data_IF_797326714243
#
_entry.id   IF_797326714243
#
_cell.length_a   1.000
_cell.length_b   1.000
_cell.length_c   1.000
_cell.angle_alpha   90.00
_cell.angle_beta   90.00
_cell.angle_gamma   90.00
#
_symmetry.space_group_name_H-M   'P 1'
#
loop_
_entity.id
_entity.type
_entity.pdbx_description
1 polymer ?
#
# COMPACT_ATOMS: atom_id res chain seq x y z
N UNK A 1 -4.25 -0.26 -3.66
CA UNK A 1 -3.48 -0.56 -4.40
C UNK A 1 -2.44 -1.56 -3.81
N UNK A 2 -1.70 -1.24 -2.74
CA UNK A 2 -0.59 -2.26 -1.76
C UNK A 2 -1.40 -3.45 -1.30
N UNK A 3 -2.54 -3.50 -0.69
CA UNK A 3 -3.18 -4.57 -0.52
C UNK A 3 -3.43 -5.46 -1.23
N UNK A 4 -3.95 -5.36 -2.38
CA UNK A 4 -4.33 -5.45 -3.67
C UNK A 4 -3.33 -6.86 -4.25
N UNK A 5 -1.71 -5.99 -4.45
CA UNK A 5 -0.54 -6.25 -4.66
C UNK A 5 -0.26 -7.54 -3.49
N UNK A 6 -0.52 -7.22 -1.85
CA UNK A 6 -0.16 -8.00 -1.59
C UNK A 6 -1.29 -9.70 -1.36
N UNK A 7 -2.23 -9.58 -1.56
CA UNK A 7 -3.22 -10.15 -1.50
C UNK A 7 -3.11 -11.52 -2.77
N UNK A 8 -2.53 -10.24 -4.01
CA UNK A 8 -2.12 -11.51 -5.01
C UNK A 8 -1.29 -12.24 -5.24
N UNK A 9 0.00 -11.58 -4.70
CA UNK A 9 1.41 -12.51 -3.95
C UNK A 9 1.02 -13.44 -3.16
N UNK A 10 0.11 -12.81 -1.99
CA UNK A 10 0.24 -14.21 -1.16
C UNK A 10 -0.55 -15.51 -0.87
N UNK A 11 -1.42 -15.12 -2.67
CA UNK A 11 -1.73 -16.54 -3.06
C UNK A 11 -0.75 -17.56 -3.26
N UNK A 12 0.37 -17.26 -3.72
CA UNK A 12 1.81 -18.17 -3.79
C UNK A 12 2.76 -18.33 -3.00
N UNK A 13 3.05 -17.13 -2.83
CA UNK A 13 4.60 -16.05 -2.24
C UNK A 13 3.69 -15.64 -0.78
N UNK A 14 4.68 -15.88 0.50
CA UNK A 14 4.83 -15.70 1.44
C UNK A 14 4.78 -14.04 1.71
N UNK A 15 3.95 -13.39 2.28
CA UNK A 15 3.51 -11.67 1.75
C UNK A 15 3.50 -11.58 3.93
N UNK A 16 4.65 -10.24 4.20
CA UNK A 16 4.71 -10.13 5.32
C UNK A 16 4.12 -8.61 5.19
N UNK A 17 2.92 -7.80 5.40
CA UNK A 17 2.23 -6.27 5.62
C UNK A 17 2.48 -5.57 6.95
N UNK A 18 3.35 -4.79 7.24
CA UNK A 18 3.15 -4.09 8.31
C UNK A 18 2.35 -2.74 8.09
N UNK A 19 1.09 -2.77 8.65
CA UNK A 19 -0.05 -1.30 8.56
C UNK A 19 0.16 -0.55 9.92
N UNK A 20 0.79 0.11 9.43
CA UNK A 20 0.99 1.36 10.82
C UNK A 20 -0.25 1.86 10.76
N UNK A 21 -1.25 2.17 9.96
CA UNK A 21 -2.19 3.40 9.82
C UNK A 21 -3.44 2.38 10.38
N UNK A 22 -3.73 1.66 9.68
CA UNK A 22 -4.56 0.93 9.59
C UNK A 22 -4.75 -0.55 10.35
N UNK A 23 -5.87 -0.72 11.43
CA UNK A 23 -6.03 -1.98 12.16
C UNK A 23 -6.45 -3.25 11.21
N UNK A 24 -5.75 -4.50 12.05
CA UNK A 24 -5.93 -5.49 11.44
C UNK A 24 -7.48 -6.18 10.95
N UNK A 25 -8.13 -5.65 11.79
CA UNK A 25 -9.72 -5.85 11.75
C UNK A 25 -10.22 -5.26 10.09
N UNK A 26 -9.41 -3.28 9.86
CA UNK A 26 -9.83 -2.86 9.17
C UNK A 26 -9.25 -3.53 7.38
N UNK A 27 -8.35 -3.97 7.70
CA UNK A 27 -6.99 -4.57 6.36
C UNK A 27 -8.42 -6.02 5.73
N UNK A 28 -8.82 -6.45 6.90
CA UNK A 28 -9.21 -8.20 6.76
C UNK A 28 -10.61 -7.88 6.22
N UNK A 29 -11.45 -6.33 6.95
CA UNK A 29 -13.00 -6.43 6.30
C UNK A 29 -12.92 -5.91 4.13
N UNK A 30 -11.66 -5.45 4.33
CA UNK A 30 -11.43 -4.67 2.75
C UNK A 30 -11.07 -5.97 2.13
N UNK A 31 -10.23 -7.15 2.80
CA UNK A 31 -9.63 -8.03 1.93
C UNK A 31 -10.99 -9.21 1.77
N UNK A 32 -11.98 -9.19 2.84
CA UNK A 32 -13.37 -10.05 2.43
C UNK A 32 -13.79 -9.43 1.81
N UNK A 33 -14.47 -7.69 1.31
CA UNK A 33 -14.92 -7.39 0.24
C UNK A 33 -14.44 -7.86 -1.33
N UNK A 34 -13.08 -7.48 -1.69
CA UNK A 34 -12.80 -7.68 -1.99
C UNK A 34 -12.67 -9.26 -2.92
N UNK A 35 -12.76 -10.39 -2.29
CA UNK A 35 -12.92 -11.99 -2.60
C UNK A 35 -14.70 -11.87 -2.61
N UNK A 36 -15.28 -11.37 -2.15
CA UNK A 36 -16.99 -11.61 -1.55
C UNK A 36 -17.30 -11.07 -2.44
N UNK A 37 -16.93 -9.84 -3.36
CA UNK A 37 -17.61 -8.63 -3.73
C UNK A 37 -18.80 -8.53 -2.98
N UNK A 38 -19.00 -7.89 -1.87
CA UNK A 38 -19.47 -7.20 -0.73
C UNK A 38 -19.39 -5.74 -0.80
N UNK A 39 -19.93 -4.99 -0.17
CA UNK A 39 -19.65 -3.69 -0.76
C UNK A 39 -19.69 -3.18 0.13
N UNK A 40 -18.61 -2.50 0.29
CA UNK A 40 -17.41 -2.25 1.87
C UNK A 40 -18.61 -0.93 2.48
N UNK A 41 -19.18 -0.27 1.94
CA UNK A 41 -20.49 0.22 2.53
C UNK A 41 -21.24 -0.31 3.71
N UNK A 42 -21.66 -1.68 3.49
CA UNK A 42 -22.25 -2.89 4.16
C UNK A 42 -21.22 -3.15 4.82
N UNK A 43 -20.41 -3.73 4.54
CA UNK A 43 -19.29 -4.14 5.93
C UNK A 43 -19.19 -2.61 7.09
N UNK A 44 -19.08 -1.68 6.24
CA UNK A 44 -18.75 -0.47 7.66
C UNK A 44 -19.73 -0.47 8.28
N UNK A 45 -21.20 -0.30 7.88
CA UNK A 45 -22.31 0.19 8.37
C UNK A 45 -22.75 -1.59 9.31
N UNK A 46 -22.36 -2.32 9.13
CA UNK A 46 -22.54 -3.57 9.70
C UNK A 46 -24.29 -4.30 9.85
N UNK A 47 -24.45 -3.98 8.08
CA UNK A 47 -26.15 -3.56 8.03
C UNK A 47 -25.88 -5.16 6.97
N UNK A 48 -26.01 -6.31 7.54
CA UNK A 48 -26.22 -7.92 6.86
C UNK A 48 -27.27 -8.45 6.92
N UNK A 49 -27.96 -8.76 5.72
CA UNK A 49 -28.95 -9.37 5.19
C UNK A 49 -28.34 -10.49 5.42
N UNK A 50 -29.32 -11.88 5.16
CA UNK A 50 -28.73 -13.59 5.56
C UNK A 50 -27.86 -13.65 3.84
N UNK A 51 -27.83 -13.29 2.69
CA UNK A 51 -27.21 -13.23 1.81
C UNK A 51 -25.61 -12.39 1.50
N UNK A 52 -25.44 -11.02 2.31
CA UNK A 52 -24.37 -11.25 2.72
C UNK A 52 -23.44 -11.58 3.65
N UNK A 53 -24.64 -11.97 4.50
CA UNK A 53 -23.49 -13.31 5.70
C UNK A 53 -22.74 -14.40 4.70
N UNK A 54 -23.83 -15.20 4.18
CA UNK A 54 -22.86 -16.03 3.65
C UNK A 54 -21.84 -15.28 2.21
N UNK A 55 -22.11 -14.17 2.03
CA UNK A 55 -20.83 -13.45 1.49
C UNK A 55 -19.35 -13.83 2.17
N UNK A 56 -19.68 -12.59 3.02
CA UNK A 56 -19.00 -12.49 4.39
C UNK A 56 -18.22 -14.21 4.57
N UNK A 57 -18.84 -15.08 4.53
CA UNK A 57 -17.97 -16.52 5.01
C UNK A 57 -17.06 -16.79 3.93
N UNK A 58 -18.17 -17.11 2.96
CA UNK A 58 -17.59 -17.23 1.58
C UNK A 58 -16.31 -16.82 0.99
N UNK A 59 -15.99 -15.30 1.32
CA UNK A 59 -14.87 -14.34 1.61
C UNK A 59 -13.88 -14.71 2.89
N UNK A 60 -14.16 -15.53 3.56
CA UNK A 60 -13.63 -15.14 4.97
C UNK A 60 -12.50 -16.72 4.72
N UNK A 61 -13.04 -17.52 3.78
CA UNK A 61 -12.61 -19.12 3.57
C UNK A 61 -11.79 -18.97 2.56
N UNK A 62 -12.03 -17.85 1.58
CA UNK A 62 -10.69 -17.65 0.58
C UNK A 62 -9.84 -17.25 1.16
N UNK A 63 -9.71 -16.54 2.00
CA UNK A 63 -8.73 -15.67 2.75
C UNK A 63 -7.88 -16.85 3.75
N UNK A 64 -8.00 -18.22 4.43
CA UNK A 64 -7.68 -18.60 5.32
C UNK A 64 -6.35 -19.39 4.18
N UNK A 65 -6.49 -19.49 3.11
CA UNK A 65 -5.83 -20.02 1.64
C UNK A 65 -4.39 -18.98 1.62
N UNK A 66 -4.43 -17.71 2.07
CA UNK A 66 -3.90 -16.64 2.16
C UNK A 66 -2.21 -16.84 2.67
N UNK A 67 -0.92 -17.02 2.24
CA UNK A 67 0.47 -16.67 2.81
C UNK A 67 0.78 -15.07 3.27
N UNK A 68 -0.82 -14.48 3.55
CA UNK A 68 -0.67 -13.17 4.04
C UNK A 68 -0.72 -12.74 5.62
N UNK A 69 0.41 -12.38 6.43
CA UNK A 69 0.69 -11.99 7.85
C UNK A 69 0.64 -10.58 8.06
N UNK A 70 -0.13 -10.19 8.72
CA UNK A 70 -0.67 -9.35 8.97
C UNK A 70 0.13 -8.52 10.33
N UNK A 71 1.10 -7.71 10.34
CA UNK A 71 1.40 -6.94 11.91
C UNK A 71 0.75 -5.31 11.53
N UNK A 72 -0.31 -4.61 12.37
CA UNK A 72 -0.66 -3.94 12.75
C UNK A 72 -0.15 -2.92 14.14
N UNK A 73 1.47 -2.89 14.46
CA UNK A 73 1.57 -3.02 15.53
C UNK A 73 2.08 -1.00 15.03
N UNK A 74 1.48 -0.02 15.53
CA UNK A 74 1.86 1.15 15.12
C UNK A 74 3.52 1.73 15.48
N UNK A 75 3.73 0.93 16.45
CA UNK A 75 4.98 1.27 17.41
C UNK A 75 5.93 0.82 16.54
N UNK A 76 6.67 0.52 15.17
CA UNK A 76 7.36 -0.33 14.67
C UNK A 76 8.57 0.34 13.94
N UNK A 77 10.05 -0.39 14.62
CA UNK A 77 11.41 0.00 13.71
C UNK A 77 11.35 -0.76 12.77
N UNK A 78 12.72 0.02 11.87
CA UNK A 78 13.16 -1.07 11.01
C UNK A 78 14.10 -2.64 11.37
N UNK A 79 14.47 -2.33 12.56
CA UNK A 79 14.92 -3.85 13.10
C UNK A 79 13.82 -4.59 13.48
N UNK A 80 12.65 -4.05 13.88
CA UNK A 80 12.02 -4.75 14.80
C UNK A 80 11.15 -5.54 13.35
N UNK A 81 10.99 -4.76 11.75
CA UNK A 81 10.70 -5.22 10.78
C UNK A 81 11.73 -6.53 10.45
N UNK A 82 13.10 -6.29 10.35
CA UNK A 82 14.59 -7.58 9.94
C UNK A 82 13.86 -8.31 11.33
N UNK A 83 13.45 -8.73 12.54
CA UNK A 83 13.96 -9.66 12.89
C UNK A 83 12.59 -10.19 12.97
N UNK A 84 11.04 -9.80 12.63
CA UNK A 84 10.02 -10.77 12.26
C UNK A 84 10.32 -10.95 10.81
N UNK A 85 11.04 -10.23 9.99
CA UNK A 85 11.12 -11.35 8.74
C UNK A 85 11.89 -12.75 8.25
N UNK A 86 12.47 -12.32 9.47
CA UNK A 86 13.28 -13.73 9.73
C UNK A 86 13.48 -14.73 10.28
N UNK A 87 12.47 -14.20 11.58
CA UNK A 87 11.53 -15.06 12.46
C UNK A 87 10.22 -15.43 11.58
N UNK A 88 9.68 -15.13 10.37
CA UNK A 88 8.52 -15.59 9.34
C UNK A 88 9.43 -16.49 8.30
N UNK A 89 10.55 -16.97 8.48
CA UNK A 89 10.83 -17.34 7.10
C UNK A 89 10.49 -17.13 5.76
N UNK A 90 11.33 -17.74 5.22
CA UNK A 90 10.79 -18.16 3.55
C UNK A 90 9.83 -16.73 3.16
N UNK A 91 9.51 -15.67 3.92
CA UNK A 91 9.22 -14.26 2.89
C UNK A 91 9.49 -13.96 1.98
N UNK A 92 9.07 -13.75 1.49
CA UNK A 92 9.06 -13.33 -0.52
C UNK A 92 8.93 -11.95 -0.99
N UNK A 93 7.49 -11.55 -0.32
CA UNK A 93 7.34 -9.86 -0.36
C UNK A 93 7.05 -9.15 1.20
N UNK A 94 7.58 -8.33 1.38
CA UNK A 94 7.20 -7.25 2.85
C UNK A 94 6.70 -5.93 2.07
N UNK A 95 5.24 -5.88 2.55
CA UNK A 95 4.45 -4.55 2.25
C UNK A 95 4.20 -3.55 3.78
N UNK A 96 5.09 -2.40 3.67
CA UNK A 96 4.76 -1.00 4.70
C UNK A 96 4.11 0.06 4.27
N UNK A 97 3.27 -0.25 4.89
CA UNK A 97 1.88 1.15 5.19
C UNK A 97 1.80 1.93 6.06
N UNK A 98 2.52 3.06 6.19
CA UNK A 98 3.34 3.60 5.05
C UNK A 98 4.78 4.62 5.92
N UNK A 99 5.64 4.68 5.35
CA UNK A 99 6.81 4.82 5.31
C UNK A 99 7.27 6.00 6.41
N UNK A 100 6.32 7.15 6.63
CA UNK A 100 6.79 7.81 7.72
C UNK A 100 6.09 7.77 8.76
N UNK A 101 5.25 6.31 9.27
CA UNK A 101 4.53 6.30 10.60
C UNK A 101 6.39 5.44 11.12
N UNK A 102 7.07 4.82 10.45
CA UNK A 102 8.28 3.87 11.16
C UNK A 102 8.38 4.59 12.38
N UNK A 103 9.01 3.85 13.28
CA UNK A 103 9.77 4.62 14.47
C UNK A 103 11.03 4.38 14.32
N UNK A 104 11.81 6.00 14.57
CA UNK A 104 13.42 5.66 14.47
C UNK A 104 13.76 5.28 15.74
N UNK A 105 14.75 4.71 15.57
CA UNK A 105 15.52 4.13 16.54
C UNK A 105 16.79 5.53 17.47
N UNK A 106 16.93 6.33 17.11
CA UNK A 106 17.95 7.76 17.02
C UNK A 106 16.85 8.41 16.39
N UNK A 107 17.79 9.99 17.27
CA UNK A 107 17.09 11.55 17.48
C UNK A 107 17.47 12.00 16.12
N UNK A 108 16.73 12.50 15.22
CA UNK A 108 16.85 13.57 14.33
C UNK A 108 16.24 14.89 14.61
N UNK A 109 17.29 15.99 13.55
CA UNK A 109 17.42 17.36 13.86
C UNK A 109 16.26 17.22 13.21
N UNK A 110 15.91 16.95 12.28
CA UNK A 110 14.88 17.22 10.99
C UNK A 110 14.11 15.84 10.52
N UNK A 111 12.96 16.06 9.97
CA UNK A 111 12.56 14.92 9.33
C UNK A 111 12.75 14.72 8.22
N UNK A 112 13.43 15.24 7.35
CA UNK A 112 14.33 14.98 6.21
C UNK A 112 14.80 13.82 6.45
N UNK A 113 15.88 14.38 7.26
CA UNK A 113 16.95 13.45 7.66
C UNK A 113 16.90 12.22 8.15
N UNK A 114 15.54 12.06 9.18
CA UNK A 114 15.16 10.85 9.25
C UNK A 114 14.51 9.67 8.57
N UNK A 115 13.72 10.34 7.35
CA UNK A 115 12.82 9.72 6.20
C UNK A 115 14.46 9.13 5.54
N UNK A 116 15.21 10.02 5.41
CA UNK A 116 16.65 9.74 4.26
C UNK A 116 17.20 8.74 5.27
N UNK A 117 17.48 8.70 6.50
CA UNK A 117 17.69 7.41 6.91
C UNK A 117 17.37 6.25 6.87
N UNK A 118 15.83 6.32 7.29
CA UNK A 118 14.69 5.11 6.90
C UNK A 118 15.12 4.74 5.45
N UNK A 119 15.18 5.51 4.55
CA UNK A 119 14.70 5.47 2.58
C UNK A 119 16.04 4.01 2.87
N UNK A 120 17.19 4.87 2.92
CA UNK A 120 18.64 4.18 2.98
C UNK A 120 18.33 2.78 3.90
N UNK A 121 17.91 2.52 4.95
CA UNK A 121 17.99 1.05 5.70
C UNK A 121 16.90 0.12 5.57
N UNK A 122 16.03 0.61 4.77
CA UNK A 122 14.93 -0.35 3.98
C UNK A 122 15.86 -0.63 2.76
N UNK A 123 16.19 0.23 2.04
CA UNK A 123 17.27 -0.47 0.83
C UNK A 123 18.35 -1.29 0.94
N UNK A 124 18.78 -1.31 2.46
CA UNK A 124 20.03 -2.20 2.91
C UNK A 124 19.23 -3.76 3.37
N UNK A 125 18.15 -3.54 4.13
CA UNK A 125 17.48 -4.77 4.47
C UNK A 125 16.69 -5.57 3.38
N UNK A 126 16.41 -4.70 2.33
CA UNK A 126 16.14 -5.63 0.78
C UNK A 126 17.24 -6.28 0.39
N UNK A 127 18.10 -5.82 0.04
CA UNK A 127 19.34 -6.37 -0.08
C UNK A 127 20.01 -7.21 0.82
N UNK A 128 20.02 -7.02 2.09
CA UNK A 128 20.42 -8.13 3.46
C UNK A 128 19.47 -9.35 3.30
N UNK A 129 18.05 -9.40 2.88
CA UNK A 129 17.01 -10.84 2.79
C UNK A 129 17.04 -11.11 1.65
N UNK A 130 17.42 -10.50 0.13
CA UNK A 130 17.21 -10.61 -0.69
C UNK A 130 15.39 -10.83 -1.20
N UNK A 131 14.69 -9.74 -0.50
CA UNK A 131 13.09 -9.29 -0.34
C UNK A 131 13.08 -8.26 -1.20
N UNK A 132 12.19 -8.09 -2.36
CA UNK A 132 11.49 -6.79 -2.53
C UNK A 132 10.71 -6.51 -1.26
N UNK A 133 10.58 -4.44 -0.79
CA UNK A 133 10.12 -4.35 -0.18
C UNK A 133 8.93 -3.44 -0.86
N UNK A 134 7.52 -3.49 -0.90
CA UNK A 134 7.12 -2.41 -1.19
C UNK A 134 6.55 -1.74 -0.43
N UNK A 135 7.10 -0.13 -0.15
CA UNK A 135 6.80 1.20 1.02
C UNK A 135 6.19 2.02 0.38
N UNK A 136 4.68 2.62 0.91
CA UNK A 136 4.16 3.39 0.53
C UNK A 136 4.60 4.64 1.22
N UNK A 137 4.58 5.80 0.50
CA UNK A 137 4.65 6.86 0.76
C UNK A 137 3.68 7.89 0.67
N UNK A 138 3.54 8.69 1.45
CA UNK A 138 2.57 10.19 1.97
C UNK A 138 3.23 11.11 0.54
N UNK A 139 2.25 11.66 -0.69
CA UNK A 139 2.90 12.61 -0.98
C UNK A 139 2.97 14.46 -0.06
N UNK A 140 3.65 14.92 -0.78
CA UNK A 140 3.46 16.38 0.00
C UNK A 140 2.26 17.35 -0.91
N UNK A 141 1.41 18.47 -0.03
CA UNK A 141 0.13 18.59 -0.68
C UNK A 141 0.61 19.65 -1.73
N UNK A 142 1.70 19.89 -2.13
CA UNK A 142 2.06 20.27 -3.44
C UNK A 142 1.35 19.76 -4.79
N UNK A 143 0.94 18.36 -5.06
CA UNK A 143 0.42 18.03 -5.99
C UNK A 143 -1.49 18.36 -6.20
N UNK A 144 -1.68 18.90 -4.91
CA UNK A 144 -3.25 19.26 -4.64
C UNK A 144 -3.22 21.13 -4.89
N UNK A 145 -2.06 21.36 -5.10
CA UNK A 145 -2.11 23.20 -5.48
C UNK A 145 -1.99 22.98 -6.89
N UNK A 146 -1.80 21.92 -7.47
CA UNK A 146 -1.38 21.97 -9.15
C UNK A 146 -2.90 21.97 -9.72
N UNK A 147 -3.12 22.61 -11.17
CA UNK A 147 -4.07 22.60 -12.00
C UNK A 147 -5.14 21.31 -12.51
N UNK A 148 -3.50 20.42 -12.38
CA UNK A 148 -4.29 18.73 -13.10
C UNK A 148 -4.08 17.79 -11.90
N UNK A 149 -3.62 17.74 -10.58
CA UNK A 149 -3.38 17.68 -9.60
C UNK A 149 -2.61 16.13 -9.42
N UNK A 150 -1.92 16.03 -11.06
CA UNK A 150 -1.01 15.23 -11.20
C UNK A 150 0.09 14.90 -10.42
N UNK A 151 0.48 13.68 -9.88
CA UNK A 151 1.87 13.06 -8.98
C UNK A 151 2.89 13.38 -9.59
N UNK A 152 3.89 13.54 -8.93
CA UNK A 152 5.68 13.95 -10.03
C UNK A 152 6.46 13.56 -8.89
N UNK A 153 7.60 13.14 -9.35
CA UNK A 153 8.90 12.94 -8.26
C UNK A 153 8.99 13.73 -7.17
N UNK A 154 9.17 15.40 -7.75
CA UNK A 154 9.29 16.49 -7.05
C UNK A 154 8.25 16.81 -5.55
N UNK A 155 6.85 15.67 -5.77
CA UNK A 155 6.04 15.99 -4.61
C UNK A 155 6.09 14.71 -3.36
N UNK A 156 7.84 13.57 -3.43
CA UNK A 156 8.24 13.41 -2.65
C UNK A 156 9.43 14.47 -2.15
N UNK A 157 9.61 15.82 -2.06
CA UNK A 157 10.51 16.92 -1.72
C UNK A 157 11.11 16.74 0.24
N UNK A 158 10.28 16.41 0.62
CA UNK A 158 9.95 16.32 2.07
C UNK A 158 11.15 15.18 2.07
N UNK A 159 11.62 14.06 0.98
CA UNK A 159 11.85 12.96 1.10
C UNK A 159 12.68 12.64 -0.51
N UNK A 160 14.18 13.96 -0.91
CA UNK A 160 14.55 13.42 -2.13
C UNK A 160 15.16 11.99 -1.62
N UNK A 161 15.71 11.69 -0.86
CA UNK A 161 16.26 10.41 -0.53
C UNK A 161 15.17 9.10 -0.85
N UNK A 162 13.70 9.21 -0.83
CA UNK A 162 13.00 8.01 -1.40
C UNK A 162 13.39 8.16 -3.37
N UNK A 163 13.27 9.38 -3.55
CA UNK A 163 13.75 9.01 -5.45
C UNK A 163 14.86 8.40 -5.60
N UNK A 164 16.18 8.51 -4.76
CA UNK A 164 17.24 8.47 -4.67
C UNK A 164 17.60 6.62 -4.67
N UNK A 165 16.87 6.39 -3.27
CA UNK A 165 16.89 4.90 -2.85
C UNK A 165 16.01 4.05 -3.71
N UNK A 166 14.77 4.45 -3.83
CA UNK A 166 13.81 3.36 -4.57
C UNK A 166 14.60 3.31 -5.80
N UNK A 167 14.31 1.93 -6.31
CA UNK A 167 14.59 1.29 -7.51
C UNK A 167 13.14 1.68 -8.60
N UNK A 168 12.32 1.26 -8.09
CA UNK A 168 11.00 2.09 -8.78
C UNK A 168 9.55 2.67 -7.95
N UNK A 169 9.47 3.79 -8.52
CA UNK A 169 8.65 4.61 -7.95
C UNK A 169 7.00 4.82 -8.90
N UNK A 170 6.04 4.54 -7.94
CA UNK A 170 4.98 4.08 -8.53
C UNK A 170 3.94 5.07 -7.96
N UNK A 171 3.70 6.12 -9.03
CA UNK A 171 2.33 7.01 -8.10
C UNK A 171 0.98 6.84 -8.82
N UNK A 172 0.22 6.94 -7.80
CA UNK A 172 -1.47 6.77 -7.93
C UNK A 172 -1.82 7.88 -8.53
N UNK A 173 -3.20 8.14 -9.83
CA UNK A 173 -3.66 9.32 -9.97
C UNK A 173 -4.73 8.76 -10.42
N UNK A 174 -6.30 9.84 -9.47
CA UNK A 174 -7.47 9.04 -9.95
C UNK A 174 -7.79 10.38 -10.57
N UNK A 175 -8.28 10.70 -12.02
CA UNK A 175 -8.95 11.94 -12.32
C UNK A 175 -10.27 12.41 -11.65
N UNK A 176 -11.18 11.28 -11.66
CA UNK A 176 -12.20 10.84 -10.77
C UNK A 176 -12.71 11.51 -9.70
N UNK A 177 -11.14 11.49 -9.02
CA UNK A 177 -11.59 12.64 -7.25
C UNK A 177 -11.37 14.09 -7.20
N UNK A 178 -11.00 15.02 -8.52
CA UNK A 178 -11.06 16.15 -8.56
C UNK A 178 -12.10 16.72 -9.82
N UNK A 179 -12.87 15.94 -10.44
CA UNK A 179 -14.27 16.47 -11.05
C UNK A 179 -15.06 15.93 -10.50
N UNK A 180 -16.05 16.77 -10.96
CA UNK A 180 -17.40 16.89 -10.96
C UNK A 180 -18.22 16.16 -10.33
N UNK A 181 -18.66 15.57 -9.16
CA UNK A 181 -19.50 14.53 -8.55
C UNK A 181 -20.20 13.78 -9.57
N UNK A 182 -20.40 14.52 -10.67
CA UNK A 182 -21.53 14.47 -12.04
C UNK A 182 -21.15 12.81 -13.02
N UNK A 183 -19.57 12.93 -13.25
CA UNK A 183 -19.45 12.45 -14.35
C UNK A 183 -17.66 11.21 -13.35
N UNK A 184 -17.79 11.43 -12.16
CA UNK A 184 -16.90 10.86 -11.38
C UNK A 184 -17.11 9.43 -11.15
N UNK A 185 -18.42 9.40 -10.79
CA UNK A 185 -19.18 8.05 -10.49
C UNK A 185 -19.05 6.75 -11.78
N UNK A 186 -18.28 7.31 -12.93
CA UNK A 186 -18.80 6.27 -14.21
C UNK A 186 -17.08 6.48 -14.70
N UNK A 187 -16.07 7.22 -14.05
CA UNK A 187 -14.77 6.58 -14.32
C UNK A 187 -13.87 6.13 -13.45
N UNK A 188 -13.93 5.09 -13.38
CA UNK A 188 -13.26 4.18 -12.71
C UNK A 188 -11.57 3.96 -12.66
N UNK A 189 -10.87 4.61 -13.98
CA UNK A 189 -9.62 4.75 -14.28
C UNK A 189 -8.74 5.32 -13.14
N UNK A 190 -7.57 4.52 -12.84
CA UNK A 190 -6.59 5.07 -12.07
C UNK A 190 -4.95 5.17 -13.04
N UNK A 191 -4.66 5.82 -13.29
CA UNK A 191 -3.23 5.88 -13.60
C UNK A 191 -2.47 5.09 -12.96
N UNK A 192 -1.59 4.53 -13.21
CA UNK A 192 -0.34 3.72 -12.13
C UNK A 192 0.68 4.53 -12.93
N UNK A 193 1.87 5.65 -12.67
CA UNK A 193 2.79 6.30 -13.56
C UNK A 193 3.65 5.91 -13.03
N UNK A 194 4.36 5.20 -13.62
CA UNK A 194 6.06 4.69 -13.29
C UNK A 194 6.95 5.92 -13.37
N UNK A 195 7.04 6.45 -12.15
CA UNK A 195 7.22 7.69 -12.34
C UNK A 195 9.51 7.82 -12.53
N UNK A 196 9.88 6.47 -12.04
CA UNK A 196 11.14 5.99 -11.37
C UNK A 196 10.97 4.19 -12.04
N UNK A 197 11.96 4.23 -13.15
CA UNK A 197 12.36 2.62 -12.92
C UNK A 197 14.13 2.31 -13.18
N UNK A 198 14.51 2.08 -12.42
CA UNK A 198 16.20 1.74 -12.64
C UNK A 198 16.43 0.93 -13.99
N UNK A 199 15.49 0.25 -13.36
CA UNK A 199 15.88 -1.42 -14.41
C UNK A 199 15.03 -1.36 -16.00
N UNK A 200 14.45 -0.33 -16.07
CA UNK A 200 13.62 -0.23 -17.29
C UNK A 200 12.94 1.31 -17.72
N UNK A 201 11.70 1.26 -18.57
CA UNK A 201 11.05 2.58 -18.67
C UNK A 201 10.43 2.93 -18.01
N UNK A 202 10.14 4.61 -17.97
CA UNK A 202 9.47 5.13 -17.01
C UNK A 202 7.76 5.24 -18.11
N UNK A 203 7.21 5.49 -17.38
CA UNK A 203 5.67 5.72 -18.58
C UNK A 203 4.20 5.58 -17.42
N UNK A 204 2.97 5.19 -18.17
CA UNK A 204 1.99 4.81 -17.53
C UNK A 204 1.32 3.98 -17.73
N UNK A 205 0.34 2.64 -16.82
CA UNK A 205 -0.06 2.04 -17.17
C UNK A 205 -2.16 2.55 -16.36
N UNK A 206 -2.62 2.24 -17.27
CA UNK A 206 -4.19 2.71 -16.30
C UNK A 206 -4.43 1.29 -16.11
N UNK A 207 -5.30 0.94 -14.92
CA UNK A 207 -6.10 0.77 -14.03
C UNK A 207 -7.29 1.08 -13.92
N UNK A 208 -7.71 0.05 -13.74
CA UNK A 208 -9.36 -0.34 -13.42
C UNK A 208 -9.36 0.06 -11.43
N UNK A 209 -10.05 0.39 -11.16
CA UNK A 209 -10.24 0.40 -9.77
C UNK A 209 -12.04 0.88 -9.29
N UNK A 210 -12.33 0.02 -8.93
CA UNK A 210 -13.63 -0.18 -8.04
C UNK A 210 -13.69 0.41 -6.67
N UNK A 211 -14.20 1.49 -6.25
CA UNK A 211 -14.03 1.63 -5.30
C UNK A 211 -15.30 1.08 -4.18
N UNK A 212 -16.64 0.56 -4.56
CA UNK A 212 -17.09 -0.18 -4.00
C UNK A 212 -16.37 -1.34 -2.99
N UNK A 213 -15.50 -2.01 -4.05
CA UNK A 213 -14.74 -3.04 -3.31
C UNK A 213 -13.59 -3.12 -2.82
N UNK A 214 -12.99 -2.00 -3.52
CA UNK A 214 -11.76 -1.74 -2.94
C UNK A 214 -10.59 -2.31 -3.56
N UNK A 215 -11.21 -2.82 -5.16
CA UNK A 215 -10.55 -3.45 -5.38
C UNK A 215 -9.49 -2.94 -7.03
N UNK A 216 -8.40 -3.31 -7.27
CA UNK A 216 -7.91 -2.89 -9.00
C UNK A 216 -8.07 -4.16 -9.67
N UNK A 217 -7.79 -3.73 -11.27
CA UNK A 217 -8.15 -5.00 -11.97
C UNK A 217 -7.02 -4.47 -13.33
#
# INVERSE_FOLDING_TARGET
FALNIARNVSKVHKTLFFSLEMSKLQLMQRLVCMESDLLLSKMRERNFNKWDWKKVLDGADLLQDLNLFVDDNSFITISDIRAKAILCQDVELIVIDYLQLISSEKKFSNRVSEVSEMTRRLKVLAKELDIPILCLSQLSRASEQRTDHRPMLSDLRDSGSIEQDADIVLMLYRKSMYEDKKFADEDESCDCIIAKNRHGEAGTCILKFDPQFSKFQ
#
